data_IF_665420279252
#
_entry.id   IF_665420279252
#
_cell.length_a   1.000
_cell.length_b   1.000
_cell.length_c   1.000
_cell.angle_alpha   90.00
_cell.angle_beta   90.00
_cell.angle_gamma   90.00
#
_symmetry.space_group_name_H-M   'P 1'
#
loop_
_entity.id
_entity.type
_entity.pdbx_description
1 polymer ?
#
# COMPACT_ATOMS: atom_id res chain seq x y z
N UNK A 1 -5.76 -9.62 17.82
CA UNK A 1 -5.86 -8.20 18.27
C UNK A 1 -5.20 -7.30 18.12
N UNK A 2 -3.37 -7.45 18.54
CA UNK A 2 -2.31 -6.98 18.53
C UNK A 2 -1.90 -6.12 17.39
N UNK A 3 -1.70 -7.34 16.68
CA UNK A 3 -0.92 -6.97 15.16
C UNK A 3 -2.18 -6.30 14.54
N UNK A 4 -3.36 -6.49 14.21
CA UNK A 4 -4.74 -5.66 13.71
C UNK A 4 -4.67 -3.93 14.42
N UNK A 5 -4.75 -3.97 15.66
CA UNK A 5 -4.51 -2.56 16.16
C UNK A 5 -3.44 -1.92 15.90
N UNK A 6 -2.04 -1.98 16.12
CA UNK A 6 -0.82 -2.01 15.52
C UNK A 6 -0.75 -1.51 14.21
N UNK A 7 -1.43 -2.35 13.12
CA UNK A 7 -1.05 -1.81 12.08
C UNK A 7 -2.20 -1.04 11.00
N UNK A 8 -3.09 -0.75 11.54
CA UNK A 8 -3.99 0.41 11.80
C UNK A 8 -3.69 1.72 12.39
N UNK A 9 -2.86 1.48 13.37
CA UNK A 9 -2.41 2.80 13.61
C UNK A 9 -1.10 3.20 12.66
N UNK A 10 -0.33 2.56 12.50
CA UNK A 10 0.75 2.82 11.52
C UNK A 10 0.34 3.01 9.87
N UNK A 11 -0.49 2.25 9.63
CA UNK A 11 -1.58 2.54 8.26
C UNK A 11 -1.80 4.17 8.32
N UNK A 12 -2.26 4.48 9.36
CA UNK A 12 -3.21 6.10 10.01
C UNK A 12 -2.54 6.79 10.08
N UNK A 13 -0.79 6.52 10.28
CA UNK A 13 0.22 7.73 10.33
C UNK A 13 0.66 8.71 9.25
N UNK A 14 0.73 9.93 9.32
CA UNK A 14 1.33 10.74 8.72
C UNK A 14 1.90 10.76 7.41
N UNK A 15 2.88 9.56 7.89
CA UNK A 15 3.83 9.00 6.44
C UNK A 15 3.48 7.94 5.46
N UNK A 16 2.04 7.51 6.26
CA UNK A 16 0.98 6.06 4.88
C UNK A 16 -0.46 7.14 4.42
N UNK A 17 -1.55 6.90 5.19
CA UNK A 17 -2.72 7.02 4.41
C UNK A 17 -3.12 8.10 5.36
N UNK A 18 -2.62 8.78 6.55
CA UNK A 18 -2.87 10.22 7.13
C UNK A 18 -4.45 9.84 7.55
N UNK A 19 -4.75 9.16 8.04
CA UNK A 19 -6.47 8.59 7.95
C UNK A 19 -6.79 9.48 8.95
N UNK A 20 -8.08 9.90 9.07
CA UNK A 20 -8.48 10.78 10.50
C UNK A 20 -10.13 11.02 10.37
N UNK A 21 -10.64 11.86 11.24
CA UNK A 21 -12.11 11.84 10.90
C UNK A 21 -12.52 12.78 9.92
N UNK A 22 -11.68 13.70 9.07
CA UNK A 22 -11.88 14.74 8.15
C UNK A 22 -11.26 13.97 6.15
N UNK A 23 -11.35 12.40 6.61
CA UNK A 23 -10.36 11.44 5.53
C UNK A 23 -11.72 10.59 4.97
N UNK A 24 -11.87 10.71 3.37
CA UNK A 24 -12.94 9.62 2.78
C UNK A 24 -12.21 8.72 2.07
N UNK A 25 -11.90 7.31 2.57
CA UNK A 25 -10.83 6.45 1.76
C UNK A 25 -12.11 5.32 0.89
N UNK A 26 -11.80 5.27 -0.11
CA UNK A 26 -12.10 4.07 -1.29
C UNK A 26 -11.43 3.22 -1.01
N UNK A 27 -11.69 1.66 -0.77
CA UNK A 27 -11.18 0.72 -0.92
C UNK A 27 -11.27 -0.06 -1.99
N UNK A 28 -10.90 -0.16 -2.72
CA UNK A 28 -11.55 -1.32 -3.88
C UNK A 28 -10.76 -2.45 -3.61
N UNK A 29 -10.45 -2.76 -2.72
CA UNK A 29 -9.39 -4.27 -1.92
C UNK A 29 -10.81 -4.96 -2.04
N UNK A 30 -10.88 -5.96 -1.92
CA UNK A 30 -11.58 -7.08 -1.48
C UNK A 30 -11.97 -7.90 0.22
N UNK A 31 -12.67 -7.44 0.77
CA UNK A 31 -12.36 -7.43 2.52
C UNK A 31 -12.41 -8.85 3.23
N UNK A 32 -12.34 -9.76 2.20
CA UNK A 32 -11.95 -10.97 2.52
C UNK A 32 -10.22 -11.40 2.18
N UNK A 33 -9.38 -10.12 1.45
CA UNK A 33 -8.46 -10.36 0.93
C UNK A 33 -7.27 -9.44 2.59
N UNK A 34 -7.11 -9.84 3.38
CA UNK A 34 -6.11 -9.36 4.46
C UNK A 34 -7.65 -7.96 5.38
N UNK A 35 -8.79 -8.22 5.29
CA UNK A 35 -9.96 -7.28 5.62
C UNK A 35 -9.27 -5.94 5.11
N UNK A 36 -9.28 -5.82 3.70
CA UNK A 36 -9.28 -4.73 2.82
C UNK A 36 -7.93 -3.94 3.22
N UNK A 37 -6.82 -4.74 3.69
CA UNK A 37 -5.73 -4.13 4.26
C UNK A 37 -5.71 -3.30 5.21
N UNK A 38 -6.76 -3.99 6.12
CA UNK A 38 -7.35 -3.63 7.47
C UNK A 38 -7.49 -2.10 7.74
N UNK A 39 -7.60 -1.57 6.17
CA UNK A 39 -8.32 -0.11 6.22
C UNK A 39 -9.78 0.01 7.42
N UNK A 40 -10.71 -1.16 7.18
CA UNK A 40 -11.65 -0.73 7.77
C UNK A 40 -11.64 -1.03 9.78
N UNK A 41 -10.63 -1.16 10.09
CA UNK A 41 -10.45 -1.44 11.78
C UNK A 41 -9.83 0.50 11.47
N UNK A 42 -8.31 0.62 10.76
CA UNK A 42 -8.24 2.20 10.90
C UNK A 42 -9.28 3.06 10.35
N UNK A 43 -9.60 3.11 9.68
CA UNK A 43 -11.40 4.23 9.48
C UNK A 43 -11.96 3.81 10.43
N UNK A 44 -12.59 2.94 11.69
CA UNK A 44 -13.25 3.10 13.02
C UNK A 44 -12.35 3.73 13.93
N UNK A 45 -10.88 3.68 14.12
CA UNK A 45 -10.15 3.83 14.67
C UNK A 45 -10.45 5.36 14.60
N UNK A 46 -9.94 6.01 13.58
CA UNK A 46 -9.85 7.45 13.28
C UNK A 46 -11.28 8.29 13.34
N UNK A 47 -12.22 7.50 12.81
CA UNK A 47 -13.37 8.35 12.53
C UNK A 47 -13.62 8.52 11.16
N UNK A 48 -12.29 7.91 9.82
CA UNK A 48 -12.88 8.07 8.84
C UNK A 48 -14.37 7.57 8.02
N UNK A 49 -14.46 8.58 7.14
CA UNK A 49 -15.62 7.66 6.21
C UNK A 49 -15.15 6.56 5.13
N UNK A 50 -15.92 5.91 4.80
CA UNK A 50 -15.39 4.35 3.91
C UNK A 50 -16.57 4.19 3.33
N UNK A 51 -15.97 4.71 1.89
CA UNK A 51 -16.76 4.08 0.49
C UNK A 51 -16.45 2.48 0.25
N UNK A 52 -17.34 1.53 0.17
CA UNK A 52 -16.92 0.55 -0.31
C UNK A 52 -17.67 0.32 -1.64
N UNK A 53 -16.88 -0.09 -2.45
CA UNK A 53 -17.50 -0.67 -3.58
C UNK A 53 -18.58 -1.66 -3.68
N UNK A 54 -19.09 -1.91 -4.80
CA UNK A 54 -20.14 -2.88 -4.94
C UNK A 54 -19.26 -4.38 -5.52
N UNK A 55 -19.99 -4.82 -6.18
CA UNK A 55 -19.43 -5.91 -6.52
C UNK A 55 -19.03 -5.24 -8.41
N UNK A 56 -19.46 -3.97 -8.97
CA UNK A 56 -18.71 -3.56 -10.62
C UNK A 56 -17.60 -2.77 -10.14
N UNK A 57 -16.63 -3.22 -10.12
CA UNK A 57 -15.34 -2.94 -10.15
C UNK A 57 -14.49 -2.17 -11.52
N UNK A 58 -14.98 -2.33 -12.43
CA UNK A 58 -15.14 -1.71 -13.76
C UNK A 58 -14.71 -0.31 -13.59
N UNK A 59 -14.25 0.21 -14.68
CA UNK A 59 -13.30 1.96 -14.32
C UNK A 59 -14.92 2.82 -14.11
N UNK A 60 -15.74 2.42 -15.02
CA UNK A 60 -16.64 3.60 -15.04
C UNK A 60 -17.36 3.40 -13.56
N UNK A 61 -17.60 2.41 -12.75
CA UNK A 61 -18.36 2.24 -11.85
C UNK A 61 -17.68 2.97 -10.61
N UNK A 62 -16.63 2.58 -10.91
CA UNK A 62 -15.37 3.00 -9.85
C UNK A 62 -15.17 4.71 -9.54
N UNK A 63 -15.40 4.79 -11.13
CA UNK A 63 -15.28 6.49 -10.97
C UNK A 63 -16.59 7.30 -10.84
N UNK A 64 -17.56 6.62 -10.92
CA UNK A 64 -19.16 6.79 -10.67
C UNK A 64 -19.03 7.37 -8.84
N UNK A 65 -18.22 6.17 -8.29
CA UNK A 65 -17.86 6.19 -6.76
C UNK A 65 -17.30 7.35 -6.54
N UNK A 66 -16.31 7.60 -7.08
CA UNK A 66 -15.45 8.70 -7.30
C UNK A 66 -15.77 10.25 -7.47
N UNK A 67 -16.84 10.29 -8.26
CA UNK A 67 -17.43 11.45 -8.48
C UNK A 67 -18.43 11.94 -7.72
N UNK A 68 -18.99 10.70 -7.19
CA UNK A 68 -19.97 11.04 -6.38
C UNK A 68 -19.56 11.08 -4.51
N UNK A 69 -18.75 10.50 -3.95
CA UNK A 69 -18.63 10.41 -2.50
C UNK A 69 -17.27 11.03 -2.68
N UNK A 70 -16.48 11.52 -3.62
CA UNK A 70 -15.43 12.73 -3.57
C UNK A 70 -14.45 11.94 -2.19
N UNK A 71 -13.55 10.55 -2.10
CA UNK A 71 -12.89 10.34 -1.52
C UNK A 71 -11.07 11.11 -1.64
N UNK A 72 -10.69 10.81 -0.40
CA UNK A 72 -9.31 11.59 -0.62
C UNK A 72 -8.21 10.67 -0.85
N UNK A 73 -8.41 8.85 -0.57
CA UNK A 73 -7.47 8.22 -0.90
C UNK A 73 -7.97 6.99 -1.15
N UNK A 74 -8.03 6.64 -2.55
CA UNK A 74 -7.91 5.39 -2.91
C UNK A 74 -7.31 4.10 -2.55
N UNK A 75 -7.49 2.95 -2.89
CA UNK A 75 -6.72 1.94 -2.07
C UNK A 75 -7.33 0.62 -3.03
N UNK A 76 -6.01 0.37 -3.85
CA UNK A 76 -6.98 -1.24 -4.62
C UNK A 76 -5.43 -1.67 -5.81
N UNK A 77 -5.24 -2.77 -6.69
CA UNK A 77 -5.09 -3.16 -7.44
C UNK A 77 -4.28 -2.71 -8.93
N UNK A 78 -3.23 -3.18 -9.29
CA UNK A 78 -2.84 -1.96 -10.90
C UNK A 78 -3.92 -2.81 -11.66
N UNK A 79 -4.44 -3.68 -11.84
CA UNK A 79 -5.96 -4.06 -12.42
C UNK A 79 -7.14 -3.26 -12.90
N UNK A 80 -7.30 -2.67 -11.39
CA UNK A 80 -8.68 -1.89 -11.10
C UNK A 80 -8.01 -0.69 -11.44
N UNK A 81 -6.88 -0.63 -11.66
CA UNK A 81 -6.28 1.31 -11.54
C UNK A 81 -6.20 0.97 -13.36
N UNK A 82 -5.72 0.65 -14.21
CA UNK A 82 -5.90 0.47 -15.61
C UNK A 82 -6.99 0.19 -16.11
N UNK A 83 -8.20 -0.29 -15.41
CA UNK A 83 -9.64 0.24 -16.09
C UNK A 83 -9.90 1.60 -15.58
N UNK A 84 -9.86 2.07 -14.64
CA UNK A 84 -10.17 3.49 -14.29
C UNK A 84 -9.32 4.00 -15.37
N UNK A 85 -7.80 4.35 -15.15
CA UNK A 85 -7.38 5.21 -16.37
C UNK A 85 -7.88 5.24 -17.55
N UNK A 86 -7.59 3.79 -18.12
CA UNK A 86 -8.93 4.10 -19.59
C UNK A 86 -10.27 4.40 -19.67
N UNK A 87 -10.88 4.13 -18.64
CA UNK A 87 -12.36 5.42 -18.62
C UNK A 87 -11.97 6.82 -18.33
N UNK A 88 -11.39 7.29 -17.69
CA UNK A 88 -10.93 8.23 -17.43
C UNK A 88 -10.21 8.85 -18.72
N UNK A 89 -9.33 8.14 -19.61
CA UNK A 89 -8.90 8.76 -21.19
C UNK A 89 -9.93 8.91 -22.22
N UNK A 90 -10.95 7.83 -22.11
CA UNK A 90 -12.23 7.89 -23.14
C UNK A 90 -13.42 9.00 -22.60
N UNK A 91 -13.48 9.18 -21.66
CA UNK A 91 -14.43 10.43 -21.07
C UNK A 91 -13.77 11.57 -21.23
N UNK A 92 -12.48 11.51 -20.73
CA UNK A 92 -11.87 13.34 -20.84
C UNK A 92 -11.82 13.67 -19.34
N UNK A 93 -12.03 12.84 -18.28
CA UNK A 93 -12.32 12.97 -17.09
C UNK A 93 -11.02 13.13 -16.22
N UNK A 94 -11.14 13.96 -14.63
CA UNK A 94 -10.13 13.58 -14.25
C UNK A 94 -10.10 13.53 -12.34
N UNK A 95 -9.37 13.32 -12.11
CA UNK A 95 -9.05 13.18 -10.38
C UNK A 95 -9.18 14.17 -8.87
N UNK A 96 -9.81 15.26 -10.03
CA UNK A 96 -9.79 16.43 -8.98
C UNK A 96 -9.74 16.16 -6.86
N UNK A 97 -10.31 15.38 -7.10
CA UNK A 97 -10.70 15.29 -5.40
C UNK A 97 -9.99 14.11 -4.80
N UNK A 98 -8.87 13.52 -5.56
CA UNK A 98 -7.95 12.52 -4.63
C UNK A 98 -6.95 13.28 -4.93
N UNK A 99 -5.91 12.94 -3.71
CA UNK A 99 -4.48 13.12 -2.84
C UNK A 99 -3.75 12.37 -3.74
N UNK A 100 -4.23 10.64 -3.02
CA UNK A 100 -3.40 9.91 -3.10
C UNK A 100 -4.07 8.59 -3.53
N UNK A 101 -3.69 7.80 -4.57
CA UNK A 101 -3.84 6.27 -4.48
C UNK A 101 -2.86 5.60 -3.88
N UNK A 102 -3.28 4.33 -3.37
CA UNK A 102 -1.70 3.18 -3.07
C UNK A 102 -2.15 2.06 -3.97
N UNK A 103 -1.72 1.82 -4.65
CA UNK A 103 -1.35 0.51 -5.17
C UNK A 103 -0.69 -0.71 -4.42
N UNK A 104 -0.86 -1.72 -4.91
CA UNK A 104 -0.50 -3.05 -3.57
C UNK A 104 -0.90 -4.28 -4.47
N UNK A 105 -0.21 -5.17 -4.01
CA UNK A 105 -0.52 -6.83 -4.63
C UNK A 105 -0.17 -7.16 -5.41
N UNK A 106 1.01 -6.38 -6.69
CA UNK A 106 1.84 -6.63 -7.82
C UNK A 106 2.27 -5.01 -7.90
N UNK A 107 3.57 -5.55 -9.03
CA UNK A 107 4.07 -4.42 -9.07
C UNK A 107 3.38 -3.00 -9.94
N UNK A 108 3.54 -1.90 -9.57
CA UNK A 108 3.08 -0.61 -10.42
C UNK A 108 4.09 -0.10 -11.54
N UNK A 109 3.46 -0.35 -12.65
CA UNK A 109 3.77 -0.12 -14.04
C UNK A 109 4.32 1.94 -13.72
N UNK A 110 5.52 1.59 -14.61
CA UNK A 110 5.58 3.23 -14.13
C UNK A 110 5.07 4.15 -14.94
N UNK A 111 4.32 3.61 -16.35
CA UNK A 111 3.43 4.25 -16.97
C UNK A 111 2.53 4.36 -16.79
N UNK A 112 1.53 3.53 -15.24
CA UNK A 112 1.05 4.22 -13.97
C UNK A 112 0.83 5.02 -13.21
N UNK A 113 1.83 4.93 -12.79
CA UNK A 113 2.70 5.99 -11.69
C UNK A 113 2.22 7.55 -12.49
N UNK A 114 3.17 7.72 -13.86
CA UNK A 114 3.51 8.79 -14.72
C UNK A 114 2.17 9.23 -14.74
N UNK A 115 0.84 8.54 -15.44
CA UNK A 115 -0.51 8.93 -15.99
C UNK A 115 -0.98 9.43 -14.45
N UNK A 116 -0.93 8.97 -13.16
CA UNK A 116 -1.74 9.44 -12.40
C UNK A 116 -1.25 10.65 -11.89
N UNK A 117 -0.21 10.94 -12.17
CA UNK A 117 1.00 12.31 -11.58
C UNK A 117 0.46 13.57 -12.38
N UNK A 118 1.15 12.92 -14.02
CA UNK A 118 0.76 13.93 -14.89
C UNK A 118 -0.36 14.60 -15.62
N UNK A 119 -1.43 13.33 -15.03
CA UNK A 119 -2.79 13.85 -15.59
C UNK A 119 -3.87 14.31 -14.31
N UNK A 120 -3.53 13.66 -13.74
CA UNK A 120 -4.43 13.81 -12.51
C UNK A 120 -4.30 14.58 -10.98
N UNK A 121 -2.44 14.44 -11.00
CA UNK A 121 -2.15 15.37 -10.03
C UNK A 121 -2.18 14.47 -8.20
N UNK A 122 -2.41 12.91 -8.75
CA UNK A 122 -2.58 12.36 -8.10
C UNK A 122 -0.79 11.79 -7.38
N UNK A 123 -0.43 11.16 -6.36
CA UNK A 123 0.36 10.68 -5.84
C UNK A 123 0.26 9.18 -5.70
N UNK A 124 0.69 8.18 -6.73
CA UNK A 124 0.93 6.62 -6.75
C UNK A 124 1.46 6.20 -5.66
N UNK A 125 1.02 5.55 -4.35
CA UNK A 125 1.53 5.43 -3.56
C UNK A 125 1.84 3.59 -4.00
N UNK A 126 2.95 3.28 -4.16
CA UNK A 126 3.43 2.01 -3.89
C UNK A 126 4.09 0.98 -3.14
N UNK A 127 3.27 -0.10 -2.46
CA UNK A 127 3.43 -0.45 -1.56
C UNK A 127 3.53 -2.09 -1.29
N UNK A 128 4.13 -2.85 -0.73
CA UNK A 128 4.17 -4.33 -0.35
C UNK A 128 3.77 -4.15 1.02
N UNK A 129 3.95 -5.77 0.75
CA UNK A 129 3.31 -6.54 2.25
C UNK A 129 2.41 -8.14 1.75
N UNK A 130 2.18 -8.44 3.02
CA UNK A 130 1.30 -9.77 2.62
C UNK A 130 0.56 -10.05 3.92
N UNK A 131 -0.09 -11.01 4.17
CA UNK A 131 -1.05 -11.47 4.56
C UNK A 131 -0.05 -11.90 6.54
N UNK A 132 0.62 -12.02 6.45
CA UNK A 132 1.67 -12.26 7.35
C UNK A 132 1.99 -11.12 8.13
N UNK A 133 1.76 -10.07 7.52
CA UNK A 133 2.70 -8.76 8.03
C UNK A 133 1.29 -7.93 8.42
N UNK A 134 0.14 -8.60 8.31
CA UNK A 134 -1.18 -7.65 8.67
C UNK A 134 -1.82 -6.51 8.26
N UNK A 135 -1.39 -5.97 6.70
CA UNK A 135 -0.50 -6.79 6.19
C UNK A 135 0.86 -6.04 5.48
N UNK A 136 0.76 -4.37 5.98
CA UNK A 136 1.48 -3.68 5.31
C UNK A 136 3.10 -3.68 5.51
N UNK A 137 3.67 -4.00 4.82
CA UNK A 137 5.23 -3.74 5.11
C UNK A 137 5.84 -2.56 4.78
N UNK A 138 6.10 -2.22 3.45
CA UNK A 138 6.49 -1.23 2.83
C UNK A 138 5.60 -0.48 2.20
N UNK A 139 6.13 1.11 2.12
CA UNK A 139 5.49 2.14 0.94
C UNK A 139 6.06 3.12 0.57
N UNK A 140 5.74 3.72 -0.48
CA UNK A 140 6.71 4.68 -1.08
C UNK A 140 5.95 5.96 -0.53
N UNK A 141 6.31 7.44 0.10
CA UNK A 141 5.77 8.48 0.54
C UNK A 141 6.01 9.15 0.14
N UNK A 142 5.74 10.65 -0.14
CA UNK A 142 5.84 11.97 -0.46
C UNK A 142 7.11 12.48 0.78
N UNK A 143 8.46 12.49 0.06
CA UNK A 143 9.23 12.82 1.00
C UNK A 143 9.73 14.35 0.10
N UNK A 144 10.62 15.53 1.24
CA UNK A 144 11.12 16.57 0.95
C UNK A 144 12.15 16.05 0.07
N UNK A 145 12.83 15.37 -0.22
CA UNK A 145 13.95 14.83 -1.33
C UNK A 145 13.33 14.73 -2.85
N UNK A 146 11.86 14.23 -2.72
CA UNK A 146 11.43 14.31 -3.94
C UNK A 146 11.16 15.37 -4.85
N UNK A 147 10.97 16.69 -3.62
CA UNK A 147 11.02 18.02 -4.44
C UNK A 147 11.72 18.60 -5.42
N UNK A 148 13.15 18.61 -5.27
CA UNK A 148 14.18 18.90 -5.97
C UNK A 148 14.61 17.53 -7.11
N UNK A 149 14.35 16.27 -6.94
CA UNK A 149 14.94 15.26 -7.62
C UNK A 149 14.33 15.69 -9.14
N UNK A 150 15.07 14.88 -10.12
CA UNK A 150 14.61 14.65 -11.11
C UNK A 150 13.67 13.69 -11.48
N UNK A 151 12.84 14.33 -12.35
CA UNK A 151 11.69 13.54 -12.55
C UNK A 151 11.68 12.26 -13.59
N UNK A 152 12.93 11.85 -13.90
CA UNK A 152 12.89 10.24 -13.98
C UNK A 152 13.69 9.34 -13.03
N UNK A 153 14.23 10.19 -11.86
CA UNK A 153 14.84 9.76 -11.00
C UNK A 153 13.92 9.59 -9.94
N UNK A 154 12.83 10.21 -9.96
CA UNK A 154 11.40 9.88 -9.23
C UNK A 154 10.56 9.08 -9.24
N UNK A 155 10.47 8.81 -10.63
CA UNK A 155 9.91 7.99 -10.99
C UNK A 155 10.64 6.44 -11.18
N UNK A 156 11.47 6.30 -11.32
CA UNK A 156 12.44 5.43 -10.79
C UNK A 156 12.53 4.64 -9.13
N UNK A 157 12.56 5.85 -8.26
CA UNK A 157 12.20 5.78 -7.15
C UNK A 157 10.95 5.07 -6.63
N UNK A 158 10.04 5.70 -7.19
CA UNK A 158 8.50 5.24 -6.92
C UNK A 158 7.96 4.19 -7.29
N UNK A 159 8.79 3.43 -8.18
CA UNK A 159 8.32 2.20 -8.87
C UNK A 159 9.25 1.03 -7.82
N UNK A 160 9.86 1.34 -7.13
CA UNK A 160 9.97 0.61 -5.59
C UNK A 160 9.15 0.73 -4.70
N UNK A 161 9.24 -0.72 -4.06
CA UNK A 161 8.17 -0.38 -2.94
C UNK A 161 8.33 0.25 -1.47
N UNK A 162 8.85 1.07 -1.67
CA UNK A 162 9.44 2.13 -0.72
C UNK A 162 10.30 1.61 0.59
N UNK A 163 10.35 2.21 1.66
CA UNK A 163 10.46 2.20 3.01
C UNK A 163 9.94 1.34 4.20
N UNK A 164 10.34 0.56 4.61
CA UNK A 164 9.98 -0.38 6.07
C UNK A 164 9.16 0.68 6.89
N UNK A 165 7.80 0.05 7.67
CA UNK A 165 7.34 1.02 8.37
C UNK A 165 7.95 0.99 9.59
N UNK A 166 7.29 2.17 11.06
CA UNK A 166 7.85 1.94 11.92
C UNK A 166 7.47 1.03 12.65
N UNK A 167 8.28 -0.15 12.97
CA UNK A 167 8.32 -1.59 13.92
C UNK A 167 7.95 -2.74 12.74
N UNK A 168 8.22 -2.70 11.94
CA UNK A 168 9.19 -3.47 10.61
C UNK A 168 10.14 -3.30 10.60
N UNK A 169 11.15 -4.32 10.57
CA UNK A 169 12.64 -4.61 10.36
C UNK A 169 12.53 -5.47 9.55
N UNK A 170 13.50 -5.22 8.39
CA UNK A 170 13.79 -6.14 7.43
C UNK A 170 15.18 -6.35 6.76
N UNK A 171 15.82 -7.38 6.75
CA UNK A 171 17.15 -7.99 6.20
C UNK A 171 16.75 -8.93 4.71
N UNK A 172 18.03 -8.71 4.06
CA UNK A 172 18.18 -9.96 3.22
C UNK A 172 19.33 -10.51 3.48
N UNK A 173 19.60 -11.96 3.33
CA UNK A 173 20.27 -13.01 3.99
C UNK A 173 20.33 -14.07 2.68
N UNK A 174 21.38 -14.30 2.44
CA UNK A 174 21.67 -15.82 1.84
C UNK A 174 21.19 -17.00 2.45
N UNK A 175 21.55 -18.18 1.09
CA UNK A 175 20.70 -19.60 1.81
C UNK A 175 21.40 -19.96 3.10
N UNK A 176 22.74 -19.70 3.76
CA UNK A 176 23.33 -19.64 4.72
C UNK A 176 22.59 -18.94 5.83
N UNK A 177 21.62 -17.84 5.44
CA UNK A 177 21.32 -17.32 6.96
C UNK A 177 22.10 -16.04 7.00
N UNK A 178 23.15 -16.03 6.05
CA UNK A 178 24.23 -14.32 6.42
C UNK A 178 23.55 -13.30 5.76
N UNK A 179 23.53 -12.02 6.49
CA UNK A 179 22.91 -11.11 6.01
C UNK A 179 23.43 -10.64 5.23
N UNK A 180 23.30 -10.13 4.25
CA UNK A 180 23.19 -9.38 2.88
C UNK A 180 23.67 -7.74 3.00
N UNK A 181 24.31 -7.26 2.25
CA UNK A 181 24.12 -5.15 2.12
C UNK A 181 23.02 -4.57 1.16
N UNK A 182 22.92 -3.90 1.86
CA UNK A 182 21.17 -3.24 0.90
C UNK A 182 22.00 -2.08 0.21
N UNK A 183 22.94 -2.73 -0.64
CA UNK A 183 23.37 -2.49 -1.49
C UNK A 183 22.83 -1.80 -2.89
N UNK A 184 21.34 -2.47 -3.18
CA UNK A 184 20.58 -2.48 -4.15
C UNK A 184 21.37 -3.44 -5.50
N UNK A 185 22.14 -4.42 -5.19
CA UNK A 185 22.91 -5.12 -5.84
C UNK A 185 22.91 -6.47 -5.43
N UNK A 186 22.75 -6.63 -4.22
CA UNK A 186 22.78 -8.10 -3.50
C UNK A 186 21.34 -8.64 -3.23
N UNK A 187 21.24 -9.93 -3.72
CA UNK A 187 19.88 -10.78 -3.85
C UNK A 187 20.05 -11.39 -2.83
N UNK A 188 18.58 -11.78 -1.93
CA UNK A 188 19.06 -12.52 -1.39
C UNK A 188 17.09 -13.01 -0.87
N UNK A 189 17.36 -14.02 0.06
CA UNK A 189 15.78 -14.01 0.76
C UNK A 189 15.54 -13.02 1.78
N UNK A 190 14.22 -12.49 1.55
CA UNK A 190 13.76 -11.27 2.42
C UNK A 190 13.27 -11.85 3.32
N UNK A 191 13.92 -11.62 4.80
CA UNK A 191 13.69 -11.24 6.01
C UNK A 191 12.77 -10.42 6.95
N UNK A 192 11.60 -10.37 7.45
CA UNK A 192 11.19 -9.64 8.22
C UNK A 192 10.88 -9.71 9.11
N UNK A 193 10.37 -8.69 10.40
CA UNK A 193 10.52 -8.85 11.99
C UNK A 193 9.88 -8.01 12.05
N UNK A 194 8.94 -7.81 13.36
CA UNK A 194 8.11 -7.01 14.14
C UNK A 194 6.77 -7.20 15.11
N UNK A 195 6.53 -6.50 15.62
CA UNK A 195 5.27 -6.58 16.16
C UNK A 195 3.77 -6.89 15.49
N UNK A 196 3.50 -7.01 14.35
CA UNK A 196 2.54 -7.23 13.23
C UNK A 196 2.81 -8.32 12.09
N UNK A 197 3.99 -9.14 12.72
CA UNK A 197 4.27 -9.99 11.62
C UNK A 197 3.88 -11.16 12.49
N UNK A 198 3.46 -12.19 11.64
CA UNK A 198 2.94 -13.61 12.67
C UNK A 198 3.89 -14.13 13.02
N UNK A 199 3.69 -14.80 14.04
CA UNK A 199 4.50 -15.94 15.44
C UNK A 199 4.11 -17.65 14.89
N UNK A 200 3.00 -17.68 14.05
CA UNK A 200 2.57 -18.80 14.26
C UNK A 200 1.12 -18.84 13.20
N UNK A 201 1.08 -19.90 12.43
CA UNK A 201 -0.51 -19.75 11.25
C UNK A 201 -1.27 -20.75 12.46
N UNK A 202 -2.15 -20.35 11.81
CA UNK A 202 -3.62 -21.04 12.49
C UNK A 202 -3.44 -22.40 12.81
N UNK A 203 -3.78 -23.21 13.99
CA UNK A 203 -3.56 -24.81 14.46
C UNK A 203 -2.09 -25.00 14.13
N UNK A 204 -1.21 -24.18 13.74
CA UNK A 204 0.09 -24.88 13.17
C UNK A 204 0.83 -25.12 15.11
N UNK A 205 1.37 -26.09 15.23
CA UNK A 205 2.21 -26.74 16.30
C UNK A 205 3.27 -25.48 16.68
N UNK A 206 4.37 -25.55 15.24
CA UNK A 206 6.02 -24.69 15.42
C UNK A 206 5.26 -23.36 15.21
N UNK A 207 6.81 -22.63 15.45
CA UNK A 207 6.59 -20.63 15.19
C UNK A 207 6.93 -21.12 14.26
N UNK A 208 6.49 -20.12 12.93
CA UNK A 208 6.49 -19.50 11.45
C UNK A 208 8.40 -18.28 11.34
N UNK A 209 8.62 -18.13 12.92
CA UNK A 209 9.85 -17.22 13.26
C UNK A 209 10.97 -18.51 13.15
N UNK A 210 12.04 -17.89 12.82
CA UNK A 210 13.18 -18.04 13.38
C UNK A 210 13.57 -18.29 14.46
N UNK A 211 15.07 -19.12 15.03
CA UNK A 211 15.45 -18.80 16.36
C UNK A 211 15.67 -17.68 16.85
N UNK A 212 15.97 -16.80 16.05
CA UNK A 212 15.92 -14.70 15.91
C UNK A 212 14.82 -13.77 15.58
N UNK A 213 13.95 -14.58 15.66
CA UNK A 213 12.67 -13.67 15.26
C UNK A 213 12.18 -13.60 14.20
N UNK A 214 12.90 -13.92 12.91
CA UNK A 214 12.46 -13.56 12.02
C UNK A 214 11.27 -14.55 11.07
N UNK A 215 10.77 -13.90 9.91
CA UNK A 215 9.90 -14.47 9.23
C UNK A 215 10.46 -14.17 7.66
N UNK A 216 10.45 -16.02 7.12
CA UNK A 216 10.76 -15.83 5.76
C UNK A 216 9.56 -16.14 4.91
#
# INVERSE_FOLDING_TARGET
HRSTILHAWIVSSGNVAKVSSSTCILPVVPMFHVNAWGIPYAGAMFGAKLVFPGPALDGASVFELIDTEKPDLLMGVPTVWLGLLQHLNETNQTLDCVDTALVGGSAAPRAMIQEFEEKHDVFLMHGWGMTEMSPLGTATSRTKDMEGMDIEARYDLQQKQGKAFFGVDMTIADDDGNELPHDGIAFGRLLVKGPTIVERYYKAEESAMDENGWFD
#
